data_IF_658409641243
#
_entry.id   IF_658409641243
#
_cell.length_a   1.000
_cell.length_b   1.000
_cell.length_c   1.000
_cell.angle_alpha   90.00
_cell.angle_beta   90.00
_cell.angle_gamma   90.00
#
_symmetry.space_group_name_H-M   'P 1'
#
loop_
_entity.id
_entity.type
_entity.pdbx_description
1 polymer ?
#
# COMPACT_ATOMS: atom_id res chain seq x y z
N UNK A 1 -6.26 -37.29 0.05
CA UNK A 1 -6.18 -36.23 1.32
C UNK A 1 -7.08 -34.89 0.90
N UNK A 2 -8.29 -34.96 1.28
CA UNK A 2 -9.15 -34.08 0.70
C UNK A 2 -8.61 -32.45 1.90
N UNK A 3 -7.95 -31.65 1.54
CA UNK A 3 -8.03 -30.22 2.05
C UNK A 3 -9.20 -29.45 3.04
N UNK A 4 -9.16 -29.28 4.03
CA UNK A 4 -10.26 -28.93 5.15
C UNK A 4 -10.52 -27.36 4.33
N UNK A 5 -11.54 -27.30 3.48
CA UNK A 5 -12.35 -26.31 2.95
C UNK A 5 -13.00 -25.18 4.28
N UNK A 6 -12.93 -25.28 5.66
CA UNK A 6 -13.58 -24.76 6.53
C UNK A 6 -13.04 -23.58 7.47
N UNK A 7 -12.22 -23.03 6.35
CA UNK A 7 -11.27 -21.97 7.47
C UNK A 7 -12.20 -20.49 6.85
N UNK A 8 -13.04 -20.47 5.42
CA UNK A 8 -13.66 -19.40 4.82
C UNK A 8 -15.02 -19.39 5.82
N UNK A 9 -15.39 -19.90 6.72
CA UNK A 9 -16.28 -20.42 7.90
C UNK A 9 -16.05 -19.15 8.86
N UNK A 10 -15.14 -19.15 9.30
CA UNK A 10 -14.56 -17.98 10.51
C UNK A 10 -14.24 -17.03 10.79
N UNK A 11 -14.62 -16.23 9.31
CA UNK A 11 -14.94 -14.70 9.09
C UNK A 11 -16.32 -14.65 8.81
N UNK A 12 -16.94 -13.60 9.08
CA UNK A 12 -18.26 -13.25 8.69
C UNK A 12 -18.25 -12.93 7.68
N UNK A 13 -19.29 -13.69 6.18
CA UNK A 13 -19.21 -13.90 5.17
C UNK A 13 -19.07 -12.59 4.24
N UNK A 14 -19.60 -11.57 4.99
CA UNK A 14 -19.13 -9.91 4.78
C UNK A 14 -17.99 -9.24 4.61
N UNK A 15 -16.39 -10.10 5.72
CA UNK A 15 -15.23 -9.21 5.76
C UNK A 15 -14.61 -10.39 4.76
N UNK A 16 -14.47 -11.37 4.05
CA UNK A 16 -14.17 -12.14 3.24
C UNK A 16 -14.50 -11.53 1.52
N UNK A 17 -15.54 -11.62 1.71
CA UNK A 17 -16.45 -10.79 0.27
C UNK A 17 -15.68 -9.37 0.34
N UNK A 18 -15.77 -8.60 0.93
CA UNK A 18 -14.95 -7.35 0.53
C UNK A 18 -13.44 -7.28 0.84
N UNK A 19 -12.24 -7.80 1.39
CA UNK A 19 -11.04 -8.12 0.78
C UNK A 19 -10.85 -8.53 -0.44
N UNK A 20 -11.31 -9.39 -1.15
CA UNK A 20 -11.44 -9.87 -2.34
C UNK A 20 -11.92 -9.19 -3.44
N UNK A 21 -12.24 -8.15 -3.44
CA UNK A 21 -12.67 -7.20 -4.59
C UNK A 21 -12.46 -5.88 -3.77
N UNK A 22 -12.05 -5.35 -5.43
CA UNK A 22 -11.45 -3.75 -5.51
C UNK A 22 -12.92 -2.97 -4.77
N UNK A 23 -12.99 -2.54 -3.80
CA UNK A 23 -13.55 -1.46 -2.81
C UNK A 23 -12.98 -0.70 -3.34
N UNK A 24 -13.64 0.07 -4.17
CA UNK A 24 -13.23 1.78 -4.53
C UNK A 24 -12.94 2.21 -3.33
N UNK A 25 -11.76 2.59 -2.67
CA UNK A 25 -11.44 3.75 -1.65
C UNK A 25 -11.71 5.11 -2.21
N UNK A 26 -11.96 5.61 -1.57
CA UNK A 26 -12.49 7.39 -1.97
C UNK A 26 -11.03 7.76 -1.88
N UNK A 27 -10.25 7.20 -2.92
CA UNK A 27 -8.88 8.13 -3.12
C UNK A 27 -9.49 9.23 -3.75
N UNK A 28 -8.75 10.75 -3.47
CA UNK A 28 -9.40 11.59 -4.13
C UNK A 28 -10.39 11.68 -5.02
N UNK A 29 -11.78 12.20 -4.52
CA UNK A 29 -12.56 12.78 -5.21
C UNK A 29 -12.56 13.50 -6.48
N UNK A 30 -12.43 13.36 -7.67
CA UNK A 30 -11.83 13.96 -8.50
C UNK A 30 -13.47 15.19 -8.56
N UNK A 31 -12.86 16.66 -8.40
CA UNK A 31 -14.01 17.68 -9.07
C UNK A 31 -13.87 17.31 -10.31
N UNK A 32 -14.78 16.72 -11.04
CA UNK A 32 -15.37 17.25 -12.48
C UNK A 32 -14.25 15.56 -12.73
N UNK A 33 -14.67 15.59 -13.96
CA UNK A 33 -14.09 14.53 -15.52
C UNK A 33 -12.78 15.19 -15.96
N UNK A 34 -12.08 15.75 -15.33
CA UNK A 34 -10.67 16.40 -15.76
C UNK A 34 -9.96 15.35 -16.64
N UNK A 35 -9.83 15.46 -18.03
CA UNK A 35 -9.16 14.58 -19.02
C UNK A 35 -8.14 14.96 -18.87
N UNK A 36 -7.46 14.24 -17.70
CA UNK A 36 -5.71 14.59 -17.66
C UNK A 36 -5.07 14.05 -18.91
N UNK A 37 -4.29 15.28 -19.44
CA UNK A 37 -3.31 15.00 -21.17
C UNK A 37 -1.98 14.61 -20.27
N UNK A 38 -1.18 13.78 -20.62
CA UNK A 38 0.08 13.65 -20.31
C UNK A 38 0.64 12.68 -21.65
N UNK A 39 1.98 12.49 -22.36
CA UNK A 39 2.73 11.53 -23.32
C UNK A 39 4.29 11.18 -22.50
N UNK A 40 3.81 9.90 -22.27
CA UNK A 40 4.99 9.62 -21.79
C UNK A 40 6.69 10.04 -22.19
N UNK A 41 7.33 10.12 -21.32
CA UNK A 41 8.71 10.77 -21.55
C UNK A 41 8.74 12.07 -22.54
N UNK A 42 7.78 12.77 -21.90
CA UNK A 42 7.24 14.53 -22.58
C UNK A 42 8.50 15.24 -21.95
N UNK A 43 9.04 16.28 -22.69
CA UNK A 43 10.28 17.15 -22.30
C UNK A 43 9.56 18.70 -22.54
N UNK A 44 8.46 18.94 -21.41
CA UNK A 44 8.07 20.53 -21.04
C UNK A 44 8.81 21.17 -20.96
N UNK A 45 9.99 20.86 -20.42
CA UNK A 45 11.49 22.23 -19.81
C UNK A 45 12.43 21.05 -20.08
N UNK A 46 13.51 21.85 -21.15
CA UNK A 46 15.16 21.46 -21.17
C UNK A 46 15.20 20.46 -20.19
N UNK A 47 16.25 19.67 -21.14
CA UNK A 47 16.74 18.61 -20.47
C UNK A 47 15.72 18.18 -19.18
N UNK A 48 14.39 17.95 -19.03
CA UNK A 48 13.74 17.82 -18.19
C UNK A 48 12.77 16.75 -18.31
N UNK A 49 12.58 15.48 -18.59
CA UNK A 49 11.89 14.56 -18.96
C UNK A 49 10.77 14.08 -17.80
N UNK A 50 9.84 13.92 -18.18
CA UNK A 50 8.28 13.06 -17.62
C UNK A 50 7.73 12.09 -17.86
N UNK A 51 7.77 11.51 -16.89
CA UNK A 51 6.96 10.04 -16.92
C UNK A 51 6.22 9.46 -15.79
N UNK A 52 4.87 8.53 -16.25
CA UNK A 52 3.97 8.50 -15.83
C UNK A 52 3.69 6.97 -15.07
N UNK A 53 3.56 7.06 -13.69
CA UNK A 53 3.19 5.29 -13.42
C UNK A 53 2.27 5.33 -12.55
N UNK A 54 1.96 3.99 -12.36
CA UNK A 54 1.11 3.81 -10.78
C UNK A 54 1.66 2.99 -10.37
N UNK A 55 1.35 2.85 -8.93
CA UNK A 55 1.16 1.48 -8.07
C UNK A 55 -0.08 0.97 -8.10
N UNK A 56 -0.27 -0.39 -7.94
CA UNK A 56 -1.02 -1.73 -7.46
C UNK A 56 -1.21 -1.74 -6.00
N UNK A 57 -2.86 -1.99 -5.41
CA UNK A 57 -2.36 -2.47 -4.39
C UNK A 57 -1.72 -3.40 -3.78
N UNK A 58 -1.34 -4.72 -4.94
CA UNK A 58 -0.08 -5.61 -4.20
C UNK A 58 1.59 -4.60 -4.50
N UNK A 59 1.48 -3.13 -4.69
CA UNK A 59 2.92 -2.58 -4.38
C UNK A 59 3.92 -2.91 -5.81
N UNK A 60 3.04 -3.23 -7.11
CA UNK A 60 3.72 -3.40 -8.62
C UNK A 60 4.05 -2.29 -8.90
N UNK A 61 4.73 -1.84 -9.74
CA UNK A 61 5.14 -0.37 -10.70
C UNK A 61 4.80 -0.68 -11.62
N UNK A 62 4.05 0.27 -12.37
CA UNK A 62 3.63 -0.03 -13.90
C UNK A 62 3.84 1.64 -14.41
N UNK A 63 3.77 1.32 -15.77
CA UNK A 63 3.43 2.47 -16.47
C UNK A 63 2.28 3.10 -16.57
N UNK A 64 1.77 4.35 -16.23
CA UNK A 64 0.13 4.89 -16.29
C UNK A 64 -0.55 4.49 -17.34
N UNK A 65 0.00 4.74 -18.78
CA UNK A 65 -0.54 4.51 -19.89
C UNK A 65 -0.59 2.71 -20.36
N UNK A 66 0.34 1.78 -19.62
CA UNK A 66 -0.05 0.31 -19.36
C UNK A 66 -1.54 0.10 -20.05
N UNK A 67 -1.63 -0.80 -21.53
CA UNK A 67 -3.09 -1.01 -21.48
C UNK A 67 -3.48 -2.66 -20.34
N UNK A 68 -1.94 -3.36 -19.97
CA UNK A 68 -2.26 -4.16 -19.43
C UNK A 68 -1.29 -3.77 -17.98
N UNK A 69 -1.67 -4.27 -16.83
CA UNK A 69 -1.18 -4.08 -15.45
C UNK A 69 -1.31 -5.28 -14.92
N UNK A 70 -0.09 -6.06 -15.01
CA UNK A 70 -0.12 -7.95 -14.64
C UNK A 70 1.09 -7.57 -14.34
N UNK A 71 1.55 -8.83 -14.16
CA UNK A 71 2.41 -9.38 -13.30
C UNK A 71 3.85 -9.52 -14.86
N UNK A 72 3.54 -9.55 -16.20
CA UNK A 72 4.80 -9.21 -17.06
C UNK A 72 5.18 -8.03 -17.26
N UNK A 73 4.15 -6.80 -17.09
CA UNK A 73 4.03 -5.21 -17.24
C UNK A 73 4.54 -4.57 -16.84
N UNK A 74 4.79 -4.97 -14.95
CA UNK A 74 5.63 -4.19 -13.94
C UNK A 74 6.68 -4.76 -14.50
N UNK A 75 7.43 -2.97 -13.54
CA UNK A 75 8.65 -3.17 -13.12
C UNK A 75 9.26 -4.39 -12.30
N UNK A 76 10.49 -5.21 -12.05
CA UNK A 76 10.81 -5.93 -11.41
C UNK A 76 12.17 -5.99 -10.95
N UNK A 77 12.97 -4.61 -11.41
CA UNK A 77 14.34 -4.37 -11.59
C UNK A 77 14.70 -4.22 -10.09
N UNK A 78 15.49 -5.00 -9.25
CA UNK A 78 15.39 -4.20 -7.51
C UNK A 78 16.04 -3.25 -7.57
N UNK A 79 17.16 -2.83 -8.08
CA UNK A 79 17.87 -1.29 -7.84
C UNK A 79 17.40 -0.57 -8.40
N UNK A 80 16.53 -0.21 -9.56
CA UNK A 80 15.08 0.57 -9.99
C UNK A 80 14.04 0.95 -8.97
N UNK A 81 13.62 -0.17 -8.41
CA UNK A 81 12.72 0.16 -7.40
C UNK A 81 13.36 0.69 -5.98
N UNK A 82 14.71 0.07 -5.62
CA UNK A 82 14.93 0.61 -4.49
C UNK A 82 15.27 1.98 -5.03
N UNK A 83 16.08 2.52 -5.76
CA UNK A 83 15.98 3.67 -5.35
C UNK A 83 15.03 5.02 -6.15
N UNK A 84 13.41 4.38 -6.97
CA UNK A 84 12.36 5.18 -7.09
C UNK A 84 11.87 4.91 -6.07
N UNK A 85 11.79 4.21 -5.19
CA UNK A 85 10.82 4.26 -3.92
C UNK A 85 11.61 4.73 -2.66
N UNK A 86 12.58 5.31 -2.88
CA UNK A 86 13.83 5.83 -1.83
C UNK A 86 13.15 7.21 -1.80
N UNK A 87 13.28 7.96 -2.97
CA UNK A 87 12.96 9.32 -3.77
C UNK A 87 11.68 9.65 -3.32
N UNK A 88 10.43 8.55 -3.38
CA UNK A 88 9.31 8.55 -3.50
C UNK A 88 8.60 9.46 -2.15
N UNK A 89 8.01 11.00 -3.00
CA UNK A 89 7.52 11.85 -1.90
C UNK A 89 6.23 12.78 -2.71
N UNK A 90 5.64 13.24 -2.18
CA UNK A 90 4.17 14.35 -1.91
C UNK A 90 4.61 15.11 -3.34
N UNK A 91 3.90 15.24 -4.38
CA UNK A 91 4.18 16.02 -5.32
C UNK A 91 3.49 17.02 -5.22
N UNK A 92 4.80 18.20 -5.16
CA UNK A 92 4.12 19.61 -4.66
C UNK A 92 5.26 20.34 -6.17
N UNK A 93 5.01 20.05 -7.41
CA UNK A 93 5.68 20.57 -8.45
C UNK A 93 5.26 20.98 -9.22
N UNK A 94 4.11 21.74 -8.66
CA UNK A 94 2.91 22.73 -9.79
C UNK A 94 2.23 21.98 -11.13
N UNK A 95 2.41 20.42 -10.98
CA UNK A 95 1.98 19.41 -12.13
C UNK A 95 1.46 18.54 -12.14
N UNK A 96 0.04 18.47 -12.04
CA UNK A 96 -0.12 17.07 -12.02
C UNK A 96 -0.46 17.00 -10.66
N UNK A 97 -0.59 17.62 -10.11
CA UNK A 97 -0.49 17.13 -8.05
C UNK A 97 -1.81 16.48 -7.82
N UNK A 98 -3.28 17.26 -8.42
CA UNK A 98 -4.53 16.74 -8.02
C UNK A 98 -4.38 14.89 -8.51
N UNK A 99 -3.86 14.51 -9.43
CA UNK A 99 -3.98 13.40 -10.24
C UNK A 99 -3.14 12.38 -10.43
N UNK A 100 -1.24 12.65 -9.97
CA UNK A 100 -0.72 12.04 -9.92
C UNK A 100 -0.30 13.06 -8.07
N UNK A 101 -0.30 12.57 -7.41
CA UNK A 101 -0.40 12.93 -5.98
C UNK A 101 1.07 12.79 -5.47
N UNK A 102 1.70 11.97 -6.02
CA UNK A 102 3.03 11.45 -5.90
C UNK A 102 4.28 12.04 -6.55
N UNK A 103 5.69 11.82 -6.40
CA UNK A 103 6.84 12.23 -7.59
C UNK A 103 8.10 11.30 -6.74
N UNK A 104 9.07 10.63 -7.64
CA UNK A 104 10.23 10.54 -7.79
C UNK A 104 10.76 10.56 -8.41
N UNK A 105 12.22 11.85 -8.07
CA UNK A 105 13.08 11.93 -8.90
C UNK A 105 14.42 11.42 -9.52
N UNK A 106 14.45 11.45 -10.88
CA UNK A 106 15.62 10.27 -11.20
C UNK A 106 16.60 11.13 -12.11
N UNK A 107 17.03 11.95 -11.52
CA UNK A 107 18.15 12.51 -12.26
C UNK A 107 17.55 13.56 -13.18
N UNK A 108 17.33 13.29 -14.32
CA UNK A 108 16.74 14.30 -15.40
C UNK A 108 15.67 14.01 -15.38
N UNK A 109 15.36 13.13 -14.76
CA UNK A 109 13.69 12.06 -15.09
C UNK A 109 12.90 12.80 -13.69
N UNK A 110 11.55 13.44 -14.10
CA UNK A 110 10.75 13.58 -13.39
C UNK A 110 9.23 12.32 -13.64
N UNK A 111 9.76 11.92 -12.02
CA UNK A 111 8.28 10.55 -12.40
C UNK A 111 7.05 10.93 -11.80
N UNK A 112 5.91 11.16 -12.11
CA UNK A 112 4.73 11.48 -11.56
C UNK A 112 3.78 10.15 -11.32
N UNK A 113 3.62 9.96 -9.88
CA UNK A 113 2.80 8.55 -9.73
C UNK A 113 1.37 8.93 -8.92
N UNK A 114 0.53 7.85 -9.43
CA UNK A 114 -0.68 7.80 -8.61
C UNK A 114 -1.12 6.32 -8.34
N UNK A 115 -1.46 5.89 -7.11
CA UNK A 115 -1.80 4.70 -6.76
C UNK A 115 -3.03 4.25 -6.51
N UNK A 116 -3.42 2.75 -6.72
CA UNK A 116 -4.96 2.24 -5.99
C UNK A 116 -5.46 3.12 -5.18
N UNK A 117 -4.60 2.64 -3.90
CA UNK A 117 -4.86 3.29 -2.49
C UNK A 117 -3.77 4.15 -1.79
N UNK A 118 -2.77 3.28 -1.93
CA UNK A 118 -1.34 4.14 -1.18
C UNK A 118 -0.12 3.73 -1.46
N UNK A 119 1.00 4.63 -1.71
CA UNK A 119 2.08 4.18 -2.18
C UNK A 119 2.90 3.31 -1.73
N UNK A 120 3.05 2.80 -0.79
CA UNK A 120 3.49 2.30 0.39
C UNK A 120 3.00 0.78 0.39
N UNK A 121 3.24 0.02 -0.29
CA UNK A 121 2.81 -1.35 0.05
C UNK A 121 3.91 -2.68 0.72
N UNK A 122 3.65 -3.02 1.77
CA UNK A 122 4.39 -4.24 2.61
C UNK A 122 4.23 -5.57 2.47
N UNK A 123 4.95 -6.03 1.69
CA UNK A 123 4.87 -7.49 0.95
C UNK A 123 5.34 -8.66 1.85
N UNK A 124 6.54 -8.41 3.05
CA UNK A 124 6.14 -9.51 3.69
C UNK A 124 7.05 -8.86 5.35
N UNK A 125 7.01 -9.69 6.03
CA UNK A 125 8.56 -9.11 7.64
C UNK A 125 9.36 -9.93 7.02
N UNK A 126 10.43 -9.87 7.78
CA UNK A 126 11.84 -10.63 7.89
C UNK A 126 12.20 -9.58 9.05
N UNK A 127 12.52 -10.96 9.86
CA UNK A 127 13.47 -10.84 11.30
C UNK A 127 14.63 -10.76 11.26
N UNK A 128 15.64 -10.14 11.60
CA UNK A 128 17.12 -9.44 11.40
C UNK A 128 17.65 -9.31 12.82
N UNK A 129 18.87 -9.38 13.35
CA UNK A 129 19.39 -9.64 14.98
C UNK A 129 18.97 -7.69 15.29
N UNK A 130 18.47 -6.66 14.16
CA UNK A 130 18.61 -5.64 14.83
C UNK A 130 16.71 -5.38 14.46
N UNK A 131 15.96 -6.54 14.93
CA UNK A 131 14.76 -6.25 14.82
C UNK A 131 13.93 -7.18 13.69
N UNK A 132 12.65 -6.36 14.07
CA UNK A 132 11.68 -7.36 12.73
C UNK A 132 10.91 -5.48 11.80
N UNK A 133 11.20 -5.76 10.85
CA UNK A 133 11.00 -5.50 9.89
C UNK A 133 9.75 -5.40 8.60
N UNK A 134 8.87 -4.64 8.21
CA UNK A 134 8.36 -4.90 6.96
C UNK A 134 9.24 -4.81 5.59
N UNK A 135 9.13 -5.42 4.70
CA UNK A 135 9.86 -5.20 3.04
C UNK A 135 8.41 -4.93 2.30
N UNK A 136 8.99 -3.99 1.28
CA UNK A 136 7.66 -2.94 0.40
C UNK A 136 8.27 -2.90 -1.06
N UNK A 137 6.78 -2.95 -1.53
CA UNK A 137 7.22 -2.72 -3.21
C UNK A 137 8.10 -3.30 -4.18
N UNK A 138 7.92 -4.81 -3.44
CA UNK A 138 8.54 -5.83 -4.27
C UNK A 138 10.08 -5.40 -4.41
N UNK A 139 10.88 -4.51 -3.51
CA UNK A 139 11.90 -4.49 -3.64
C UNK A 139 13.28 -5.08 -3.08
N UNK A 140 12.56 -6.55 -2.52
CA UNK A 140 13.06 -7.05 -1.86
C UNK A 140 13.49 -7.07 -0.57
N UNK A 141 14.72 -7.39 -0.03
CA UNK A 141 14.89 -7.08 1.41
C UNK A 141 15.76 -5.73 1.57
N UNK A 142 15.59 -4.92 0.48
CA UNK A 142 16.92 -3.70 0.61
C UNK A 142 15.76 -2.72 0.71
N UNK A 143 14.42 -2.88 0.72
CA UNK A 143 13.60 -1.75 1.10
C UNK A 143 12.51 -2.39 2.87
N UNK A 144 13.40 -1.40 3.53
CA UNK A 144 12.65 -1.93 5.03
C UNK A 144 12.03 -1.12 5.58
N UNK A 145 10.73 -1.32 6.39
CA UNK A 145 10.38 -0.29 7.84
C UNK A 145 10.14 -1.12 8.71
N UNK A 146 10.30 -0.38 9.73
CA UNK A 146 10.18 -1.22 11.41
C UNK A 146 8.72 -1.59 11.75
N UNK A 147 8.86 -3.01 11.86
CA UNK A 147 7.49 -3.48 12.24
C UNK A 147 7.28 -3.29 13.99
N UNK A 148 6.14 -2.96 13.77
CA UNK A 148 5.43 -2.94 15.61
C UNK A 148 3.97 -3.65 15.19
N UNK A 149 3.96 -5.03 15.90
CA UNK A 149 2.63 -5.70 15.88
C UNK A 149 1.20 -4.95 16.32
N UNK A 150 1.90 -3.67 17.87
CA UNK A 150 0.69 -3.04 18.37
C UNK A 150 0.12 -1.85 17.12
N UNK A 151 0.84 -1.41 16.12
CA UNK A 151 0.39 -0.51 15.33
C UNK A 151 -0.12 -1.50 13.98
N UNK A 152 -0.95 -2.38 14.10
CA UNK A 152 -1.13 -2.95 13.08
C UNK A 152 -2.62 -2.23 12.73
N UNK A 153 -3.40 -1.81 11.60
CA UNK A 153 -4.78 -0.97 11.70
C UNK A 153 -5.46 -2.00 10.68
N UNK A 154 -6.35 -2.71 11.12
CA UNK A 154 -8.08 -2.72 9.88
C UNK A 154 -8.93 -2.10 10.07
N UNK A 155 -9.20 -1.28 8.62
CA UNK A 155 -10.08 -0.71 7.92
C UNK A 155 -11.55 -1.86 7.72
N UNK A 156 -12.39 -1.60 8.80
CA UNK A 156 -13.94 -2.59 9.00
C UNK A 156 -15.10 -2.13 7.68
N UNK A 157 -14.20 -1.12 7.07
CA UNK A 157 -15.38 -0.94 5.58
C UNK A 157 -14.61 -1.59 4.49
N UNK A 158 -13.32 -1.46 4.50
CA UNK A 158 -12.63 -2.16 3.20
C UNK A 158 -11.57 -3.89 3.89
N UNK A 159 -11.78 -3.94 4.96
CA UNK A 159 -11.41 -5.12 4.55
C UNK A 159 -9.23 -5.29 4.76
N UNK A 160 -8.86 -3.98 4.30
CA UNK A 160 -7.84 -3.74 4.35
C UNK A 160 -6.95 -3.56 5.62
N UNK A 161 -5.62 -3.59 5.86
CA UNK A 161 -4.98 -4.05 6.63
C UNK A 161 -3.55 -2.55 6.41
N UNK A 162 -3.25 -2.17 7.52
CA UNK A 162 -2.42 -0.75 7.09
C UNK A 162 -1.53 -0.76 8.58
N UNK A 163 -0.37 -0.04 8.10
CA UNK A 163 0.83 0.22 9.45
C UNK A 163 1.56 1.79 9.21
N UNK A 164 1.98 2.06 10.29
CA UNK A 164 2.50 3.32 9.60
C UNK A 164 3.48 3.20 8.73
N UNK A 165 3.95 3.89 8.77
CA UNK A 165 5.21 4.75 7.52
C UNK A 165 5.86 6.36 7.33
N UNK A 166 6.54 5.93 7.03
CA UNK A 166 7.35 7.37 7.17
C UNK A 166 6.29 8.47 7.26
N UNK A 167 6.41 9.86 7.16
CA UNK A 167 5.85 11.24 6.92
C UNK A 167 5.78 11.60 5.48
N UNK A 168 7.02 10.97 5.17
CA UNK A 168 7.17 11.33 3.46
C UNK A 168 6.28 10.20 2.45
N UNK A 169 5.92 9.78 2.92
CA UNK A 169 4.96 8.56 2.13
C UNK A 169 3.57 8.79 2.59
N UNK A 170 2.43 9.57 3.07
CA UNK A 170 1.78 9.61 3.85
C UNK A 170 1.32 8.48 5.41
N UNK A 171 2.33 8.77 5.50
CA UNK A 171 2.45 8.10 7.55
C UNK A 171 1.24 7.02 7.53
N UNK A 172 0.66 6.08 6.46
CA UNK A 172 0.63 4.72 6.39
C UNK A 172 0.88 4.40 5.60
N UNK A 173 1.12 2.70 5.14
CA UNK A 173 1.62 1.74 4.24
C UNK A 173 0.27 0.69 4.47
N UNK A 174 0.10 0.20 3.02
CA UNK A 174 -1.05 -0.93 3.24
C UNK A 174 -0.29 -2.25 2.88
N UNK A 175 -0.85 -3.46 3.79
CA UNK A 175 -0.53 -4.85 3.92
C UNK A 175 -0.78 -5.76 2.56
N UNK A 176 -0.22 -5.97 1.87
CA UNK A 176 -0.26 -6.97 1.01
C UNK A 176 -1.18 -7.80 1.21
N UNK A 177 -2.45 -8.52 0.52
CA UNK A 177 -3.43 -9.01 1.18
C UNK A 177 -3.02 -10.39 1.42
N UNK A 178 -1.92 -11.12 0.45
CA UNK A 178 -0.91 -12.36 1.11
C UNK A 178 -0.78 -12.45 2.64
N UNK A 179 -0.14 -10.85 2.97
CA UNK A 179 0.55 -11.30 4.44
C UNK A 179 -0.24 -10.39 5.18
N UNK A 180 -1.77 -9.63 4.60
CA UNK A 180 -2.59 -9.52 5.67
C UNK A 180 -3.40 -10.67 5.99
N UNK A 181 -3.39 -11.85 4.87
CA UNK A 181 -4.22 -12.68 5.23
C UNK A 181 -3.56 -13.40 6.81
N UNK A 182 -2.04 -13.63 6.22
CA UNK A 182 -0.95 -14.58 7.46
C UNK A 182 -0.95 -13.20 8.95
N UNK A 183 -1.51 -12.29 8.82
CA UNK A 183 -1.88 -11.83 9.73
C UNK A 183 -2.66 -11.60 10.81
N UNK A 184 -4.29 -11.79 9.99
CA UNK A 184 -5.71 -11.59 10.44
C UNK A 184 -5.76 -13.02 10.95
N UNK A 185 -5.12 -14.04 11.08
CA UNK A 185 -4.69 -15.17 11.51
C UNK A 185 -4.60 -15.13 12.99
N UNK A 186 -3.82 -14.08 13.22
CA UNK A 186 -2.90 -13.53 14.75
C UNK A 186 -4.16 -12.55 15.40
N UNK A 187 -5.20 -12.16 15.05
CA UNK A 187 -5.96 -11.05 15.20
C UNK A 187 -7.09 -12.05 16.08
N UNK A 188 -7.17 -11.35 17.46
CA UNK A 188 -8.40 -11.62 18.76
C UNK A 188 -9.48 -10.16 18.37
N UNK A 189 -10.57 -10.65 18.38
CA UNK A 189 -11.71 -9.61 18.34
C UNK A 189 -12.74 -9.94 19.91
N UNK A 190 -11.81 -9.36 20.86
CA UNK A 190 -12.73 -9.70 21.87
C UNK A 190 -14.02 -8.84 22.12
N UNK A 191 -14.17 -7.41 21.03
CA UNK A 191 -15.22 -6.86 20.98
C UNK A 191 -16.43 -7.10 19.74
N UNK A 192 -16.36 -8.48 19.48
CA UNK A 192 -17.08 -9.16 18.62
C UNK A 192 -16.44 -9.24 17.33
N UNK A 193 -16.68 -10.21 16.41
CA UNK A 193 -16.23 -10.45 14.95
C UNK A 193 -16.65 -9.69 13.56
N UNK A 194 -17.71 -8.52 14.43
CA UNK A 194 -17.97 -7.25 13.62
C UNK A 194 -17.34 -6.31 13.68
N UNK A 195 -16.67 -6.35 14.16
CA UNK A 195 -15.83 -5.09 14.65
C UNK A 195 -14.21 -4.93 14.43
N UNK A 196 -14.05 -4.12 14.63
CA UNK A 196 -11.96 -3.89 14.60
C UNK A 196 -11.68 -5.19 15.82
N UNK A 197 -10.18 -5.84 15.17
CA UNK A 197 -9.83 -6.13 16.11
C UNK A 197 -9.08 -5.51 17.42
N UNK A 198 -8.97 -6.30 18.54
CA UNK A 198 -8.55 -5.59 19.24
C UNK A 198 -6.69 -5.94 19.79
N UNK A 199 -6.55 -7.18 20.06
CA UNK A 199 -4.92 -7.80 20.15
C UNK A 199 -4.76 -8.31 18.54
N UNK A 200 -3.78 -9.03 18.62
CA UNK A 200 -2.32 -9.74 17.75
C UNK A 200 -2.15 -10.90 18.60
N UNK A 201 -1.64 -12.31 18.45
CA UNK A 201 -1.05 -12.83 18.92
C UNK A 201 0.56 -12.73 18.11
N UNK A 202 1.66 -11.88 18.65
CA UNK A 202 2.54 -12.28 17.69
C UNK A 202 3.50 -12.93 18.35
N UNK A 203 4.42 -13.83 17.56
CA UNK A 203 5.35 -15.20 18.42
C UNK A 203 5.22 -15.54 19.87
N UNK A 204 3.54 -15.46 19.58
CA UNK A 204 3.29 -15.83 21.18
C UNK A 204 2.83 -15.28 22.55
N UNK A 205 3.35 -14.31 22.09
CA UNK A 205 3.17 -13.05 23.15
C UNK A 205 1.70 -12.11 22.33
N UNK A 206 0.58 -11.92 23.32
CA UNK A 206 -0.38 -11.39 23.33
C UNK A 206 0.12 -9.52 23.05
N UNK A 207 -0.39 -8.90 22.18
CA UNK A 207 0.18 -7.45 21.90
C UNK A 207 -1.62 -6.67 21.95
N UNK A 208 -1.95 -5.89 22.65
CA UNK A 208 -3.03 -4.84 22.41
C UNK A 208 -2.83 -3.89 20.88
N UNK A 209 -3.91 -3.66 20.39
CA UNK A 209 -3.62 -2.71 19.28
C UNK A 209 -3.52 -1.63 19.20
N UNK A 210 -2.92 -0.40 19.05
CA UNK A 210 -3.00 0.60 19.52
C UNK A 210 -4.15 1.63 18.42
N UNK A 211 -5.46 1.89 19.34
CA UNK A 211 -6.66 2.76 18.17
C UNK A 211 -6.45 3.93 17.77
N UNK A 212 -5.09 4.57 18.17
CA UNK A 212 -4.93 6.00 18.06
C UNK A 212 -4.22 6.51 16.36
N UNK A 213 -4.26 5.28 15.69
CA UNK A 213 -4.04 4.97 14.18
C UNK A 213 -4.96 4.75 13.35
N UNK A 214 -6.23 4.54 13.84
CA UNK A 214 -7.73 4.42 13.36
C UNK A 214 -8.29 5.65 13.08
N UNK A 215 -7.77 6.76 13.35
CA UNK A 215 -8.33 7.64 13.50
C UNK A 215 -7.96 8.26 11.85
N UNK A 216 -7.03 8.19 11.10
CA UNK A 216 -6.38 8.18 9.89
C UNK A 216 -7.41 8.14 8.58
N UNK A 217 -8.90 7.26 9.31
CA UNK A 217 -10.01 6.67 8.66
C UNK A 217 -10.99 7.77 8.40
N UNK A 218 -10.62 8.70 9.09
CA UNK A 218 -12.11 9.78 9.54
C UNK A 218 -11.62 11.46 9.35
N UNK A 219 -10.34 11.50 8.77
CA UNK A 219 -10.01 12.62 8.56
C UNK A 219 -9.89 13.08 7.17
N UNK A 220 -9.78 12.03 6.27
CA UNK A 220 -9.61 11.96 4.82
C UNK A 220 -10.83 11.78 4.05
N UNK A 221 -11.76 11.71 3.93
CA UNK A 221 -13.31 12.36 3.95
C UNK A 221 -13.46 13.56 3.66
#
# INVERSE_FOLDING_TARGET
MAGNLNFLSKFPRNCVEKALFPSKSPCFRSKGLKWISYIQGQTPEPNRREYFYYIDHNGMLFLDDSRMKNFTSCFKEKKFLVFFFQRLRKNETGRYEDDFPFVSPCGRERNYIRCDDVPIVYTHTVSTPEGEFFCHNHAGDDLKYPFNPSQIYMSITTGRIYHPTSDQYQQVGLIQSKTAIELSKLFQFRNGEDREPTHILWKGVEVELDRSYMLYERDSR
#
